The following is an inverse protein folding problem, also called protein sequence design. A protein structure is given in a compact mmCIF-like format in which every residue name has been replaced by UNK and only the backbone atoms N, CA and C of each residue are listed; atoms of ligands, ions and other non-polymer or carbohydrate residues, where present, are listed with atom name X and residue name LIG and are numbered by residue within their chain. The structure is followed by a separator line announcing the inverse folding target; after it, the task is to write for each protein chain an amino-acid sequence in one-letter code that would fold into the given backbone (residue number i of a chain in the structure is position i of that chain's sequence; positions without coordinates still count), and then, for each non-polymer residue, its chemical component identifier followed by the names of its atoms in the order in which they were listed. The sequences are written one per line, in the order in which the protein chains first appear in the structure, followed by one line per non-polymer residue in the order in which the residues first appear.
data_IF_800536718621
#
_entry.id   IF_800536718621
#
_cell.length_a   1.000
_cell.length_b   1.000
_cell.length_c   1.000
_cell.angle_alpha   90.00
_cell.angle_beta   90.00
_cell.angle_gamma   90.00
#
_symmetry.space_group_name_H-M   'P 1'
#
loop_
_entity.id
_entity.type
_entity.pdbx_description
1 polymer ?
#
# COMPACT_ATOMS: atom_id res chain seq x y z
N UNK A 1 -48.27 32.52 -48.68
CA UNK A 1 -48.52 30.65 -47.57
C UNK A 1 -46.83 29.89 -47.82
N UNK A 2 -46.20 30.22 -48.72
CA UNK A 2 -45.61 29.35 -49.17
C UNK A 2 -44.07 29.60 -48.21
N UNK A 3 -43.94 31.01 -47.92
CA UNK A 3 -42.86 31.12 -46.53
C UNK A 3 -42.96 30.48 -45.63
N UNK A 4 -44.30 30.31 -45.04
CA UNK A 4 -44.49 29.50 -43.69
C UNK A 4 -43.84 28.28 -43.79
N UNK A 5 -44.07 27.55 -44.64
CA UNK A 5 -43.81 25.65 -44.41
C UNK A 5 -41.91 25.78 -45.12
N UNK A 6 -41.36 26.74 -45.55
CA UNK A 6 -40.21 26.41 -45.79
C UNK A 6 -39.63 26.77 -44.25
N UNK A 7 -39.64 27.62 -43.65
CA UNK A 7 -39.29 27.88 -42.34
C UNK A 7 -39.65 26.18 -41.41
N UNK A 8 -40.73 25.54 -41.04
CA UNK A 8 -40.51 23.97 -40.60
C UNK A 8 -39.64 23.27 -41.18
N UNK A 9 -39.86 23.37 -42.31
CA UNK A 9 -38.87 22.01 -42.90
C UNK A 9 -37.44 22.17 -42.53
N UNK A 10 -36.99 23.57 -42.54
CA UNK A 10 -36.03 24.24 -41.65
C UNK A 10 -35.28 23.96 -40.90
N UNK A 11 -36.22 24.01 -39.53
CA UNK A 11 -36.40 23.98 -38.41
C UNK A 11 -36.23 22.40 -38.05
N UNK A 12 -36.86 21.44 -39.22
CA UNK A 12 -37.09 19.91 -38.71
C UNK A 12 -35.46 19.34 -39.07
N UNK A 13 -34.83 19.78 -40.32
CA UNK A 13 -33.74 19.60 -40.68
C UNK A 13 -32.66 19.91 -39.67
N UNK A 14 -32.49 21.17 -38.85
CA UNK A 14 -32.05 21.36 -37.72
C UNK A 14 -31.98 20.49 -36.85
N UNK A 15 -33.16 20.53 -36.41
CA UNK A 15 -33.65 19.06 -35.00
C UNK A 15 -33.18 17.60 -35.67
N UNK A 16 -33.35 17.08 -36.71
CA UNK A 16 -33.06 15.67 -36.23
C UNK A 16 -31.09 16.21 -36.99
N UNK A 17 -30.67 16.98 -37.36
CA UNK A 17 -29.08 16.95 -37.38
C UNK A 17 -28.93 17.23 -35.80
N UNK A 18 -29.26 18.11 -35.16
CA UNK A 18 -29.05 18.09 -34.25
C UNK A 18 -28.82 16.47 -33.25
N UNK A 19 -30.07 16.08 -33.04
CA UNK A 19 -30.11 14.67 -32.75
C UNK A 19 -29.11 13.47 -33.41
N UNK A 20 -28.94 13.44 -34.68
CA UNK A 20 -27.99 13.03 -35.15
C UNK A 20 -26.85 12.90 -34.64
N UNK A 21 -26.12 14.05 -33.77
CA UNK A 21 -24.94 14.89 -33.33
C UNK A 21 -25.10 14.53 -32.35
N UNK A 22 -26.06 14.35 -31.39
CA UNK A 22 -25.81 13.66 -30.31
C UNK A 22 -26.06 12.50 -30.07
N UNK A 23 -26.43 11.47 -30.52
CA UNK A 23 -26.21 10.28 -30.58
C UNK A 23 -25.29 9.86 -30.66
N UNK A 24 -24.52 10.09 -31.82
CA UNK A 24 -22.88 10.25 -32.18
C UNK A 24 -21.97 10.64 -30.79
N UNK A 25 -22.33 11.62 -30.36
CA UNK A 25 -21.85 12.05 -29.57
C UNK A 25 -21.78 11.72 -27.81
N UNK A 26 -23.25 10.66 -27.65
CA UNK A 26 -23.55 9.57 -26.90
C UNK A 26 -22.60 8.05 -26.81
N UNK A 27 -22.64 7.85 -28.17
CA UNK A 27 -22.14 6.82 -28.66
C UNK A 27 -20.51 6.35 -28.14
N UNK A 28 -20.40 8.09 -28.91
CA UNK A 28 -18.56 8.17 -28.62
C UNK A 28 -18.52 7.93 -27.43
N UNK A 29 -18.91 8.65 -26.08
CA UNK A 29 -18.41 9.00 -24.51
C UNK A 29 -18.26 7.74 -23.97
N UNK A 30 -19.61 6.76 -24.50
CA UNK A 30 -19.67 5.67 -23.77
C UNK A 30 -18.60 5.02 -23.89
N UNK A 31 -18.60 4.63 -25.52
CA UNK A 31 -17.40 3.79 -26.11
C UNK A 31 -15.93 4.56 -24.87
N UNK A 32 -15.65 5.72 -25.15
CA UNK A 32 -14.68 6.02 -24.40
C UNK A 32 -14.26 5.84 -23.12
N UNK A 33 -15.30 5.78 -22.07
CA UNK A 33 -16.13 5.56 -20.52
C UNK A 33 -15.25 4.17 -20.59
N UNK A 34 -16.37 3.19 -21.55
CA UNK A 34 -15.75 1.52 -21.22
C UNK A 34 -14.09 1.07 -21.33
N UNK A 35 -13.78 2.53 -22.33
CA UNK A 35 -12.09 2.11 -22.62
C UNK A 35 -11.27 2.55 -21.21
N UNK A 36 -12.07 4.13 -20.66
CA UNK A 36 -10.81 4.34 -19.26
C UNK A 36 -11.88 3.30 -18.64
N UNK A 37 -12.44 2.30 -18.39
CA UNK A 37 -13.10 1.47 -17.32
C UNK A 37 -11.97 0.73 -17.26
N UNK A 38 -11.94 -0.47 -18.18
CA UNK A 38 -10.86 -1.37 -18.75
C UNK A 38 -9.41 -1.05 -18.45
N UNK A 39 -9.05 0.35 -18.82
CA UNK A 39 -7.73 0.73 -18.52
C UNK A 39 -7.25 1.20 -17.12
N UNK A 40 -8.06 1.53 -16.86
CA UNK A 40 -8.14 1.18 -15.08
C UNK A 40 -7.74 0.18 -14.22
N UNK A 41 -9.00 -0.93 -14.20
CA UNK A 41 -8.67 -2.22 -14.15
C UNK A 41 -7.84 -2.64 -14.25
N UNK A 42 -6.69 -2.46 -15.59
CA UNK A 42 -5.77 -3.20 -16.05
C UNK A 42 -4.36 -2.88 -14.86
N UNK A 43 -4.76 -1.29 -14.73
CA UNK A 43 -4.21 -0.53 -13.90
C UNK A 43 -4.15 -1.32 -12.07
N UNK A 44 -4.90 -1.65 -11.84
CA UNK A 44 -5.52 -1.72 -10.54
C UNK A 44 -4.88 -3.30 -10.06
N UNK A 45 -5.14 -4.33 -11.35
CA UNK A 45 -4.68 -5.76 -11.68
C UNK A 45 -3.13 -5.69 -11.57
N UNK A 46 -2.59 -4.89 -12.01
CA UNK A 46 -1.33 -4.85 -12.21
C UNK A 46 -0.44 -4.79 -10.76
N UNK A 47 -1.30 -3.57 -10.15
CA UNK A 47 -0.97 -2.92 -8.79
C UNK A 47 -1.07 -4.02 -8.07
N UNK A 48 -2.09 -4.82 -7.93
CA UNK A 48 -2.42 -5.60 -6.78
C UNK A 48 -1.14 -6.94 -7.18
N UNK A 49 -1.25 -7.13 -8.30
CA UNK A 49 -0.19 -8.58 -8.57
C UNK A 49 1.02 -8.50 -8.12
N UNK A 50 1.98 -6.80 -8.56
CA UNK A 50 2.91 -6.45 -7.50
C UNK A 50 2.97 -6.33 -6.17
N UNK A 51 1.69 -6.18 -5.57
CA UNK A 51 2.03 -5.75 -4.49
C UNK A 51 2.09 -7.29 -3.91
N UNK A 52 1.17 -8.30 -4.18
CA UNK A 52 1.10 -10.00 -3.60
C UNK A 52 2.51 -10.04 -3.74
N UNK A 53 3.51 -10.07 -4.92
CA UNK A 53 4.59 -10.29 -5.04
C UNK A 53 5.48 -9.57 -3.90
N UNK A 54 6.13 -7.90 -4.04
CA UNK A 54 6.38 -7.98 -2.82
C UNK A 54 6.19 -8.36 -1.48
N UNK A 55 4.71 -8.94 -1.26
CA UNK A 55 4.63 -8.91 0.38
C UNK A 55 4.85 -10.70 0.29
N UNK A 56 5.06 -11.11 -0.59
CA UNK A 56 5.84 -12.46 -1.03
C UNK A 56 7.14 -12.83 -0.64
N UNK A 57 7.83 -11.68 -1.36
CA UNK A 57 9.56 -11.43 -1.06
C UNK A 57 9.60 -10.76 0.89
N UNK A 58 8.88 -10.07 1.31
CA UNK A 58 9.22 -9.71 2.41
C UNK A 58 8.61 -11.08 3.60
N UNK A 59 7.89 -11.86 3.17
CA UNK A 59 7.82 -12.91 4.01
C UNK A 59 8.70 -13.76 3.95
N UNK A 60 9.56 -14.11 2.64
CA UNK A 60 10.51 -15.32 2.93
C UNK A 60 11.83 -14.54 2.99
N UNK A 61 12.10 -13.38 3.05
CA UNK A 61 13.42 -12.26 3.28
C UNK A 61 13.16 -12.28 4.89
N UNK A 62 12.00 -12.46 5.54
CA UNK A 62 11.97 -12.27 7.14
C UNK A 62 12.45 -13.59 7.62
N UNK A 63 11.72 -14.54 6.86
CA UNK A 63 12.26 -15.90 7.24
C UNK A 63 13.98 -15.77 7.19
N UNK A 64 14.37 -16.06 6.52
CA UNK A 64 15.99 -15.62 5.79
C UNK A 64 16.62 -14.97 6.93
N UNK A 65 15.97 -13.15 7.42
CA UNK A 65 16.38 -12.99 8.54
C UNK A 65 16.47 -13.64 10.19
N UNK A 66 15.80 -14.35 10.24
CA UNK A 66 15.93 -15.42 11.59
C UNK A 66 16.60 -16.42 11.41
N UNK A 67 17.49 -17.04 10.73
CA UNK A 67 18.27 -17.81 9.96
C UNK A 67 19.77 -17.18 10.32
N UNK A 68 19.98 -15.81 9.84
CA UNK A 68 21.18 -15.58 10.03
C UNK A 68 21.68 -15.00 10.90
N UNK A 69 23.44 -14.84 11.22
CA UNK A 69 24.06 -14.71 12.38
C UNK A 69 25.29 -13.57 12.03
N UNK A 70 24.77 -13.61 10.39
CA UNK A 70 26.12 -12.82 9.90
C UNK A 70 25.61 -10.73 9.94
N UNK A 71 26.45 -10.61 10.48
CA UNK A 71 26.05 -8.66 10.45
C UNK A 71 25.62 -7.77 8.73
N UNK A 72 26.96 -8.87 7.85
CA UNK A 72 26.87 -8.62 6.56
C UNK A 72 25.93 -9.05 5.55
N UNK A 73 25.07 -10.55 6.00
CA UNK A 73 24.14 -10.66 5.30
C UNK A 73 22.75 -10.23 5.78
N UNK A 74 22.61 -9.87 7.54
CA UNK A 74 21.67 -9.10 7.54
C UNK A 74 21.23 -7.53 7.21
N UNK A 75 22.82 -7.52 6.71
CA UNK A 75 22.64 -5.52 6.78
C UNK A 75 21.91 -5.67 4.74
N UNK A 76 22.01 -6.64 4.42
CA UNK A 76 21.59 -7.08 2.99
C UNK A 76 20.27 -7.89 2.89
N UNK A 77 19.92 -7.97 4.20
CA UNK A 77 18.34 -8.82 3.80
C UNK A 77 17.47 -7.84 4.20
N UNK A 78 18.12 -6.87 5.42
CA UNK A 78 17.36 -5.29 5.67
C UNK A 78 17.35 -4.31 4.67
N UNK A 79 17.86 -4.52 3.66
CA UNK A 79 18.57 -3.58 1.97
C UNK A 79 17.49 -3.74 1.18
N UNK A 80 17.12 -5.18 1.24
CA UNK A 80 15.88 -6.18 0.49
C UNK A 80 14.49 -5.65 1.00
N UNK A 81 14.27 -6.31 2.40
CA UNK A 81 13.13 -5.82 3.06
C UNK A 81 12.84 -4.50 3.11
N UNK A 82 13.50 -3.57 2.95
CA UNK A 82 13.42 -2.30 3.13
C UNK A 82 12.65 -1.68 1.77
N UNK A 83 13.44 -1.64 0.53
CA UNK A 83 13.56 -2.10 -0.93
C UNK A 83 11.85 -2.58 -1.10
N UNK A 84 11.38 -3.83 -0.73
CA UNK A 84 10.35 -4.23 -1.21
C UNK A 84 9.48 -4.05 -0.58
N UNK A 85 9.51 -3.67 0.85
CA UNK A 85 8.23 -2.40 1.65
C UNK A 85 7.69 -0.98 1.05
N UNK A 86 8.75 -0.64 0.35
CA UNK A 86 8.67 0.63 -0.08
C UNK A 86 8.00 0.82 -1.41
N UNK A 87 8.47 -0.60 -2.38
CA UNK A 87 7.84 -1.26 -3.42
C UNK A 87 5.98 -1.36 -3.04
N UNK A 88 6.00 -2.06 -2.49
CA UNK A 88 4.72 -2.83 -1.34
C UNK A 88 3.80 -1.42 -0.98
N UNK A 89 3.91 -0.45 -0.46
CA UNK A 89 3.62 0.69 -0.15
C UNK A 89 2.86 1.60 -1.08
N UNK A 90 4.09 1.67 -2.46
CA UNK A 90 3.83 2.25 -3.72
C UNK A 90 2.94 1.40 -4.69
N UNK A 91 2.46 0.28 -4.63
CA UNK A 91 1.26 -0.54 -5.08
C UNK A 91 0.07 -0.56 -4.60
N UNK A 92 0.27 -0.27 -3.19
CA UNK A 92 -1.04 -0.60 -2.48
C UNK A 92 -1.80 0.91 -2.20
N UNK A 93 -0.54 2.02 -2.25
CA UNK A 93 -1.29 3.41 -2.83
C UNK A 93 -1.38 3.43 -4.28
N UNK A 94 -1.55 2.71 -4.97
CA UNK A 94 -2.07 3.00 -6.36
C UNK A 94 -3.69 2.46 -6.37
N UNK A 95 -3.89 1.31 -5.60
CA UNK A 95 -5.17 0.68 -5.03
C UNK A 95 -6.61 1.87 -4.97
N UNK A 96 -7.75 1.45 -5.41
CA UNK A 96 -8.85 2.31 -5.07
C UNK A 96 -9.31 2.46 -3.59
N UNK A 97 -8.13 3.02 -2.80
CA UNK A 97 -8.44 2.80 -1.32
C UNK A 97 -8.84 3.63 -0.79
N UNK A 98 -10.21 4.63 -1.49
CA UNK A 98 -11.20 5.94 -1.09
C UNK A 98 -12.35 5.14 -0.18
N UNK A 99 -12.21 3.83 -0.14
CA UNK A 99 -13.88 3.18 0.30
C UNK A 99 -12.92 2.33 1.68
N UNK A 100 -11.58 1.95 1.69
CA UNK A 100 -10.87 0.99 2.86
C UNK A 100 -9.89 1.72 3.04
N UNK A 101 -9.60 1.95 4.52
CA UNK A 101 -8.24 2.62 5.12
C UNK A 101 -7.35 1.51 5.31
N UNK A 102 -6.33 1.55 4.34
CA UNK A 102 -4.92 0.20 4.49
C UNK A 102 -3.72 0.80 5.49
N UNK A 103 -4.74 1.84 6.42
CA UNK A 103 -3.66 2.86 6.92
C UNK A 103 -2.76 1.74 7.99
N UNK A 104 -3.48 0.66 8.61
CA UNK A 104 -2.62 -0.63 9.50
C UNK A 104 -1.69 -1.57 8.53
N UNK A 105 -2.34 -1.82 7.10
CA UNK A 105 -1.06 -2.40 6.43
C UNK A 105 -0.33 -1.28 6.18
N UNK A 106 0.01 -0.32 5.08
CA UNK A 106 0.96 0.41 5.40
C UNK A 106 1.78 1.05 6.53
N UNK A 107 1.13 0.96 7.57
CA UNK A 107 2.28 1.38 9.14
C UNK A 107 2.95 -0.33 9.15
N UNK A 108 2.24 -1.60 8.96
CA UNK A 108 2.87 -2.70 8.86
C UNK A 108 4.10 -2.46 8.05
N UNK A 109 4.04 -2.33 6.56
CA UNK A 109 5.47 -2.73 5.39
C UNK A 109 6.21 -1.40 5.96
N UNK A 110 5.67 -0.05 6.53
CA UNK A 110 6.76 0.79 7.21
C UNK A 110 7.80 0.25 7.98
N UNK A 111 6.84 -0.15 9.22
CA UNK A 111 7.21 -0.68 10.32
C UNK A 111 8.54 -2.19 10.06
N UNK A 112 8.25 -2.61 9.10
CA UNK A 112 9.13 -3.77 8.73
C UNK A 112 10.66 -3.62 7.92
N UNK A 113 10.39 -2.45 7.04
CA UNK A 113 11.53 -2.06 7.04
C UNK A 113 12.60 -1.20 7.52
N UNK A 114 11.77 -0.29 8.69
CA UNK A 114 12.71 0.15 9.50
C UNK A 114 13.03 -0.42 10.59
N UNK A 115 12.39 -1.70 11.03
CA UNK A 115 12.84 -2.32 11.93
C UNK A 115 14.04 -3.03 11.57
N UNK A 116 14.06 -4.12 10.73
CA UNK A 116 15.20 -4.95 10.01
C UNK A 116 16.40 -3.99 9.84
N UNK A 117 16.44 -2.68 8.78
CA UNK A 117 16.62 -1.78 9.09
C UNK A 117 17.81 -1.33 10.43
N UNK A 118 17.28 -0.82 11.67
CA UNK A 118 18.00 -0.70 12.59
C UNK A 118 19.10 -1.68 13.43
N UNK A 119 17.84 -2.94 13.18
CA UNK A 119 18.59 -4.56 13.73
C UNK A 119 20.31 -5.11 12.82
N UNK A 120 19.95 -4.76 11.49
CA UNK A 120 20.88 -4.51 10.72
C UNK A 120 22.11 -3.61 11.17
N UNK A 121 21.87 -2.27 11.26
CA UNK A 121 22.99 -1.45 11.99
C UNK A 121 23.39 -1.98 13.38
N UNK A 122 22.45 -2.04 14.22
CA UNK A 122 23.10 -2.89 16.04
C UNK A 122 23.95 -3.76 15.39
N UNK A 123 23.69 -4.48 15.09
CA UNK A 123 24.48 -5.86 14.47
C UNK A 123 25.89 -5.64 13.65
N UNK A 124 25.75 -4.67 13.18
CA UNK A 124 27.17 -4.15 12.45
C UNK A 124 27.94 -3.31 13.67
N UNK A 125 27.10 -2.88 14.42
CA UNK A 125 28.15 -1.96 15.60
C UNK A 125 28.96 -3.13 16.49
N UNK A 126 27.85 -4.28 16.11
CA UNK A 126 28.79 -5.21 17.33
C UNK A 126 27.65 -6.01 18.33
N UNK A 127 26.84 -5.27 18.21
CA UNK A 127 25.49 -5.58 19.55
C UNK A 127 24.73 -6.82 18.97
N UNK A 128 24.74 -8.06 19.54
CA UNK A 128 24.20 -9.17 19.81
C UNK A 128 22.31 -9.17 19.62
N UNK A 129 21.63 -9.53 18.61
CA UNK A 129 20.31 -9.81 18.76
C UNK A 129 19.65 -10.47 20.15
N UNK A 130 18.68 -9.56 20.50
CA UNK A 130 18.29 -9.98 21.89
C UNK A 130 17.59 -10.94 21.35
N UNK A 131 16.58 -12.04 22.56
CA UNK A 131 15.34 -12.66 22.35
C UNK A 131 14.04 -11.92 22.08
N UNK A 132 14.20 -10.84 22.66
CA UNK A 132 12.79 -9.83 22.09
C UNK A 132 12.81 -9.32 21.04
N UNK A 133 13.97 -8.85 20.49
CA UNK A 133 13.89 -8.70 18.43
C UNK A 133 13.93 -10.07 17.88
N UNK A 134 14.33 -11.17 18.06
CA UNK A 134 14.20 -12.67 17.17
C UNK A 134 12.81 -12.34 17.93
N UNK A 135 12.02 -12.57 18.63
CA UNK A 135 10.43 -12.84 18.88
C UNK A 135 9.80 -11.55 18.51
N UNK A 136 9.63 -10.16 17.67
CA UNK A 136 9.53 -9.09 16.97
C UNK A 136 9.62 -9.69 15.68
N UNK A 137 10.68 -10.17 15.25
CA UNK A 137 11.13 -10.73 13.80
C UNK A 137 10.09 -11.60 13.23
N UNK A 138 9.80 -12.70 14.50
CA UNK A 138 9.19 -14.09 14.28
C UNK A 138 7.70 -13.43 14.38
N UNK A 139 7.57 -12.54 15.00
CA UNK A 139 5.78 -11.64 14.79
C UNK A 139 5.43 -10.77 13.56
N UNK A 140 6.44 -10.49 13.17
CA UNK A 140 6.59 -9.82 11.97
C UNK A 140 6.15 -10.51 10.54
N UNK A 141 6.71 -11.49 10.87
CA UNK A 141 7.17 -12.97 10.02
C UNK A 141 5.69 -12.95 9.81
N UNK A 142 5.24 -13.62 10.76
CA UNK A 142 3.47 -14.20 10.86
C UNK A 142 2.42 -13.25 10.17
N UNK A 143 2.81 -11.97 10.13
CA UNK A 143 1.73 -11.41 9.86
C UNK A 143 1.66 -10.99 8.65
N UNK A 144 3.36 -10.80 8.04
CA UNK A 144 3.53 -11.04 6.53
C UNK A 144 2.88 -12.38 5.49
N UNK A 145 2.94 -13.41 6.48
CA UNK A 145 3.01 -14.62 6.11
C UNK A 145 1.22 -14.58 5.79
N UNK A 146 0.74 -14.26 6.75
CA UNK A 146 -0.94 -13.67 7.38
C UNK A 146 -1.51 -12.99 6.10
N UNK A 147 -1.13 -11.95 5.50
CA UNK A 147 -1.14 -10.72 5.02
C UNK A 147 -1.01 -11.53 3.33
N UNK A 148 0.54 -12.33 2.88
CA UNK A 148 0.23 -12.61 1.54
C UNK A 148 -0.47 -13.70 1.40
N UNK A 149 -0.97 -14.60 2.12
CA UNK A 149 -1.68 -15.96 1.81
C UNK A 149 -3.44 -15.28 1.79
N UNK A 150 -3.90 -13.44 2.30
CA UNK A 150 -5.12 -13.44 1.96
C UNK A 150 -4.78 -12.58 0.53
N UNK A 151 -4.05 -12.05 0.74
CA UNK A 151 -4.11 -11.24 -0.84
C UNK A 151 -3.99 -12.31 -2.21
N UNK A 152 -3.10 -13.25 -1.50
CA UNK A 152 -2.86 -14.63 -2.55
C UNK A 152 -4.44 -15.72 -3.16
N UNK A 153 -5.27 -15.12 -2.05
CA UNK A 153 -6.66 -15.10 -2.06
C UNK A 153 -7.78 -14.56 -2.86
N UNK A 154 -7.61 -13.15 -2.44
CA UNK A 154 -7.86 -11.80 -3.39
C UNK A 154 -7.45 -12.27 -4.91
N UNK A 155 -5.82 -12.37 -5.05
CA UNK A 155 -5.81 -12.43 -6.35
C UNK A 155 -6.22 -13.78 -7.14
N UNK A 156 -6.43 -14.25 -6.68
CA UNK A 156 -7.21 -15.86 -7.56
C UNK A 156 -8.54 -15.31 -7.93
N UNK A 157 -8.90 -14.89 -6.60
CA UNK A 157 -10.80 -14.18 -7.32
C UNK A 157 -10.57 -13.30 -8.35
N UNK A 158 -9.82 -12.56 -8.33
CA UNK A 158 -9.53 -11.28 -9.35
C UNK A 158 -8.70 -12.16 -10.51
N UNK A 159 -8.28 -13.18 -11.07
CA UNK A 159 -7.99 -13.88 -11.94
C UNK A 159 -9.11 -15.04 -12.73
N UNK A 160 -9.98 -15.01 -11.80
CA UNK A 160 -10.92 -16.29 -12.25
C UNK A 160 -12.18 -14.99 -12.56
N UNK A 161 -12.28 -14.43 -12.31
CA UNK A 161 -12.74 -13.00 -13.16
C UNK A 161 -14.42 -12.96 -12.00
N UNK A 162 -14.08 -13.51 -10.54
CA UNK A 162 -15.37 -13.44 -9.48
C UNK A 162 -15.15 -12.44 -8.76
N UNK A 163 -14.58 -11.35 -9.06
CA UNK A 163 -14.38 -9.99 -8.31
C UNK A 163 -13.14 -8.74 -9.48
N UNK A 164 -13.85 -8.10 -9.20
CA UNK A 164 -13.34 -6.55 -9.97
C UNK A 164 -13.10 -5.64 -9.10
N UNK A 165 -11.37 -5.37 -9.06
CA UNK A 165 -11.34 -3.80 -8.01
C UNK A 165 -11.83 -2.49 -8.40
N UNK A 166 -12.46 -2.46 -9.58
CA UNK A 166 -12.85 -1.10 -9.90
C UNK A 166 -14.59 -0.85 -10.22
N UNK A 167 -15.32 -2.09 -10.05
CA UNK A 167 -16.51 -2.26 -9.51
C UNK A 167 -17.19 -1.76 -8.46
N UNK A 168 -16.29 -2.15 -7.15
CA UNK A 168 -16.51 -1.46 -5.79
C UNK A 168 -17.06 -0.19 -5.92
N UNK A 169 -16.77 0.73 -6.24
CA UNK A 169 -17.07 2.09 -6.73
C UNK A 169 -18.34 2.15 -6.92
N UNK A 170 -18.59 1.12 -7.84
CA UNK A 170 -20.79 1.38 -8.57
C UNK A 170 -21.54 0.81 -7.61
N UNK A 171 -21.13 0.07 -6.80
CA UNK A 171 -22.25 -0.59 -5.79
C UNK A 171 -22.48 0.51 -4.74
N UNK A 172 -22.14 1.52 -4.35
CA UNK A 172 -22.71 2.24 -3.76
C UNK A 172 -23.55 3.26 -4.28
N UNK A 173 -23.58 3.39 -5.16
CA UNK A 173 -24.69 4.06 -6.16
C UNK A 173 -25.96 3.62 -5.91
N UNK A 174 -26.48 2.53 -5.92
CA UNK A 174 -27.66 1.86 -5.72
C UNK A 174 -28.16 1.48 -6.96
N UNK A 175 -27.92 0.08 -7.02
CA UNK A 175 -28.69 -0.85 -7.94
C UNK A 175 -28.14 -2.00 -7.11
N UNK A 176 -29.70 -2.54 -6.55
CA UNK A 176 -29.93 -3.64 -5.66
C UNK A 176 -29.73 -4.85 -6.64
N UNK A 177 -28.58 -5.76 -6.53
CA UNK A 177 -28.37 -6.67 -7.49
C UNK A 177 -27.24 -7.78 -6.87
N UNK A 178 -27.53 -8.58 -6.42
CA UNK A 178 -27.16 -10.24 -6.20
C UNK A 178 -25.97 -10.06 -4.86
N UNK A 179 -26.53 -10.54 -3.73
CA UNK A 179 -26.24 -10.73 -2.28
C UNK A 179 -25.05 -11.99 -2.22
N UNK A 180 -24.02 -12.42 -3.64
CA UNK A 180 -23.71 -13.43 -3.53
C UNK A 180 -22.02 -13.09 -3.72
N UNK A 181 -21.78 -11.62 -4.04
CA UNK A 181 -20.32 -11.28 -4.35
C UNK A 181 -19.70 -10.61 -2.94
N UNK A 182 -18.94 -11.76 -2.60
CA UNK A 182 -17.38 -10.89 -1.63
C UNK A 182 -16.77 -9.66 -2.20
N UNK A 183 -17.12 -8.45 -1.45
CA UNK A 183 -16.41 -7.47 -2.81
C UNK A 183 -14.45 -7.88 -2.06
N UNK A 184 -13.69 -7.31 -3.12
CA UNK A 184 -12.52 -7.19 -2.94
C UNK A 184 -12.47 -6.07 -1.35
N UNK A 185 -13.23 -5.14 -1.99
CA UNK A 185 -12.87 -4.01 -0.68
C UNK A 185 -13.02 -4.58 0.60
N UNK A 186 -14.67 -5.99 0.78
CA UNK A 186 -14.34 -6.59 2.32
C UNK A 186 -13.35 -7.38 2.30
N UNK A 187 -13.14 -8.02 1.55
CA UNK A 187 -11.63 -8.81 1.73
C UNK A 187 -10.71 -7.87 2.24
N UNK A 188 -10.23 -7.06 1.71
CA UNK A 188 -9.45 -5.71 1.84
C UNK A 188 -9.34 -5.13 3.58
N UNK A 189 -10.56 -4.89 4.01
CA UNK A 189 -11.40 -4.18 4.95
C UNK A 189 -10.93 -5.66 6.01
N UNK A 190 -10.94 -6.73 5.81
CA UNK A 190 -10.89 -7.75 6.75
C UNK A 190 -9.61 -8.11 6.50
N UNK A 191 -8.14 -7.95 5.86
CA UNK A 191 -7.06 -7.75 5.86
C UNK A 191 -6.46 -6.79 7.18
N UNK A 192 -7.27 -5.61 7.12
CA UNK A 192 -6.88 -4.04 7.64
C UNK A 192 -7.67 -4.61 9.10
N UNK A 193 -8.66 -5.25 9.85
CA UNK A 193 -8.84 -5.27 10.89
C UNK A 193 -8.13 -6.53 11.74
N UNK A 194 -7.67 -7.43 11.10
CA UNK A 194 -6.56 -8.45 11.39
C UNK A 194 -5.19 -7.81 11.60
N UNK A 195 -4.90 -6.79 11.39
CA UNK A 195 -3.85 -6.07 11.74
C UNK A 195 -3.78 -5.06 13.11
N UNK A 196 -5.25 -4.70 13.51
CA UNK A 196 -5.86 -4.02 14.74
C UNK A 196 -5.17 -4.74 15.87
N UNK A 197 -5.09 -6.00 16.11
CA UNK A 197 -4.21 -6.59 17.18
C UNK A 197 -2.47 -6.44 17.07
N UNK A 198 -2.41 -5.93 15.80
CA UNK A 198 -0.78 -5.83 15.65
C UNK A 198 -0.14 -5.03 16.69
N UNK A 199 0.84 -5.59 17.77
CA UNK A 199 1.84 -4.98 18.59
C UNK A 199 2.28 -3.70 18.12
N UNK A 200 1.91 -2.40 17.84
CA UNK A 200 2.08 -1.55 17.94
C UNK A 200 3.38 -1.67 18.25
N UNK A 201 4.78 -1.92 17.29
CA UNK A 201 5.99 -2.30 17.93
C UNK A 201 6.25 -0.74 18.74
N UNK A 202 6.43 -0.56 19.25
CA UNK A 202 7.03 0.58 20.27
C UNK A 202 8.65 0.71 19.85
N UNK A 203 8.73 0.91 18.60
CA UNK A 203 10.34 1.07 17.94
C UNK A 203 10.19 2.54 17.43
N UNK A 204 10.97 3.14 18.21
CA UNK A 204 11.76 3.75 17.84
C UNK A 204 12.25 4.05 16.65
N UNK A 205 11.96 4.57 15.31
CA UNK A 205 12.63 4.57 14.31
C UNK A 205 13.97 5.18 14.32
N UNK A 206 14.66 5.68 12.91
CA UNK A 206 15.54 6.06 12.97
C UNK A 206 16.19 7.45 13.06
N UNK A 207 14.57 8.32 13.67
CA UNK A 207 14.47 9.51 14.13
C UNK A 207 14.18 10.08 15.21
N UNK A 208 14.07 8.56 15.95
CA UNK A 208 13.27 8.81 17.28
C UNK A 208 14.23 9.19 18.57
N UNK A 209 13.75 9.41 19.68
CA UNK A 209 14.51 10.36 21.07
C UNK A 209 15.36 9.28 21.36
N UNK A 210 15.89 7.57 21.07
CA UNK A 210 17.20 7.17 21.25
C UNK A 210 18.41 7.55 20.41
N UNK A 211 18.03 8.11 19.08
CA UNK A 211 19.35 8.67 18.31
C UNK A 211 19.32 10.38 19.07
N UNK A 212 18.71 10.88 19.60
CA UNK A 212 18.52 11.92 20.00
C UNK A 212 19.46 12.35 21.45
N UNK A 213 19.24 10.75 22.15
CA UNK A 213 19.98 10.36 23.54
C UNK A 213 21.26 9.51 23.57
N UNK A 214 21.57 9.24 21.77
CA UNK A 214 22.60 8.47 21.95
C UNK A 214 24.09 9.76 22.51
N UNK A 215 25.17 9.63 23.43
CA UNK A 215 26.04 10.30 23.34
C UNK A 215 26.87 9.81 22.86
N UNK A 216 27.21 11.14 22.13
CA UNK A 216 28.36 11.31 20.60
C UNK A 216 29.21 10.72 21.42
N UNK A 217 30.23 9.66 20.82
CA UNK A 217 31.41 8.91 20.66
C UNK A 217 32.30 9.79 21.40
N UNK A 218 32.58 11.10 20.32
CA UNK A 218 33.50 12.06 21.21
C UNK A 218 33.06 12.42 22.93
N UNK A 219 32.05 12.55 22.84
CA UNK A 219 31.67 12.85 24.79
C UNK A 219 31.51 12.00 25.81
N UNK A 220 31.92 10.48 25.24
CA UNK A 220 31.94 9.87 26.11
C UNK A 220 33.06 9.29 27.08
N UNK A 221 33.70 10.09 27.13
CA UNK A 221 35.07 10.24 27.72
C UNK A 221 35.32 12.13 28.25
N UNK A 222 34.43 12.74 27.71
CA UNK A 222 34.64 14.00 27.91
C UNK A 222 34.12 14.28 29.48
N UNK A 223 35.19 15.45 29.75
CA UNK A 223 34.50 15.65 31.67
C UNK A 223 33.63 16.78 31.26
N UNK A 224 32.48 16.64 32.13
CA UNK A 224 31.08 16.89 32.42
C UNK A 224 31.84 18.72 33.27
N UNK A 225 31.61 19.85 32.68
CA UNK A 225 31.94 20.94 33.06
C UNK A 225 30.88 21.60 33.94
N UNK A 226 30.93 22.46 34.92
CA UNK A 226 29.37 22.79 35.27
C UNK A 226 28.96 24.41 34.46
N UNK A 227 27.84 24.60 34.63
CA UNK A 227 27.33 25.66 33.88
C UNK A 227 27.95 26.83 34.13
N UNK A 228 28.62 27.11 35.53
CA UNK A 228 29.73 27.93 35.69
C UNK A 228 30.74 28.39 35.35
N UNK A 229 31.66 27.33 35.55
CA UNK A 229 32.73 26.68 34.95
C UNK A 229 33.09 26.98 33.16
N UNK A 230 31.71 27.03 32.22
CA UNK A 230 31.45 27.44 30.94
C UNK A 230 31.45 28.71 30.72
N UNK A 231 31.18 29.61 31.27
CA UNK A 231 30.75 30.99 31.45
C UNK A 231 31.90 31.81 32.01
N UNK A 232 33.07 30.93 32.56
CA UNK A 232 34.13 32.03 32.99
C UNK A 232 35.01 31.28 32.32
N UNK A 233 35.17 30.98 31.01
CA UNK A 233 36.28 30.69 29.95
C UNK A 233 36.00 31.49 28.94
#
# INVERSE_FOLDING_TARGET
MERKKSIHVWLYTILIVGIIAAVIWGATATKNAKALEVTTENQYNRAFHELVGYVDDIDTLLSKTQLTKSPAQLAKLSSDIFRQSAEAKSCLGQLPTSEVQLDNTSKFLSQVGDYTYVLSQSMINGEEISQEEYDNLASMNEYAATLKNTLSEIETKIYNGEVRISQSRTRQRGTVADAADSNVLDDLANVEKSFDEYPSLIYDGPFSEHIENREPALLKNAHTISQEDALNT
#
